data_IF_070247316978
#
_entry.id   IF_070247316978
#
_cell.length_a   1.000
_cell.length_b   1.000
_cell.length_c   1.000
_cell.angle_alpha   90.00
_cell.angle_beta   90.00
_cell.angle_gamma   90.00
#
_symmetry.space_group_name_H-M   'P 1'
#
loop_
_entity.id
_entity.type
_entity.pdbx_description
1 polymer ?
#
# COMPACT_ATOMS: atom_id res chain seq x y z
N UNK A 1 -11.12 -2.36 24.24
CA UNK A 1 -11.48 -2.88 22.26
C UNK A 1 -12.63 -2.59 21.79
N UNK A 2 -12.86 -1.58 20.63
CA UNK A 2 -14.22 -1.94 20.08
C UNK A 2 -13.81 -2.11 18.57
N UNK A 3 -14.46 -3.38 18.49
CA UNK A 3 -14.50 -3.98 16.98
C UNK A 3 -15.93 -3.56 16.29
N UNK A 4 -15.88 -2.62 15.19
CA UNK A 4 -17.30 -2.25 14.72
C UNK A 4 -17.51 -2.97 12.79
N UNK A 5 -18.56 -3.03 13.10
CA UNK A 5 -19.28 -3.99 11.72
C UNK A 5 -19.63 -2.90 10.96
N UNK A 6 -20.47 -1.53 11.32
CA UNK A 6 -21.49 -1.04 10.40
C UNK A 6 -20.38 0.67 10.85
N UNK A 7 -20.74 1.82 9.81
CA UNK A 7 -20.73 2.69 9.83
C UNK A 7 -21.50 3.62 10.57
N UNK A 8 -22.81 3.60 10.84
CA UNK A 8 -23.47 3.94 11.99
C UNK A 8 -22.72 3.71 13.29
N UNK A 9 -22.39 2.54 13.97
CA UNK A 9 -22.20 2.17 15.14
C UNK A 9 -20.94 3.07 15.29
N UNK A 10 -19.71 3.46 14.83
CA UNK A 10 -18.81 4.06 14.50
C UNK A 10 -18.76 5.23 14.63
N UNK A 11 -19.43 6.02 13.75
CA UNK A 11 -20.09 7.00 13.34
C UNK A 11 -20.85 7.43 14.88
N UNK A 12 -21.83 6.85 15.61
CA UNK A 12 -21.91 7.10 16.47
C UNK A 12 -20.92 7.36 18.12
N UNK A 13 -19.91 6.60 17.88
CA UNK A 13 -18.77 6.85 18.82
C UNK A 13 -18.45 8.10 18.70
N UNK A 14 -17.64 8.47 17.33
CA UNK A 14 -17.06 9.50 16.69
C UNK A 14 -17.26 10.88 17.02
N UNK A 15 -18.66 10.92 16.89
CA UNK A 15 -19.25 12.47 16.66
C UNK A 15 -19.78 12.83 17.92
N UNK A 16 -18.98 12.33 19.07
CA UNK A 16 -18.66 12.68 21.13
C UNK A 16 -17.97 12.99 21.10
N UNK A 17 -16.79 13.08 19.62
CA UNK A 17 -15.60 13.63 20.21
C UNK A 17 -15.20 14.31 18.95
N UNK A 18 -13.61 15.46 20.02
CA UNK A 18 -13.23 16.48 18.89
C UNK A 18 -11.90 15.91 18.92
N UNK A 19 -11.20 14.76 18.80
CA UNK A 19 -10.22 14.28 18.97
C UNK A 19 -9.21 14.00 18.05
N UNK A 20 -8.63 14.51 17.44
CA UNK A 20 -7.36 13.87 16.59
C UNK A 20 -7.45 12.45 16.02
N UNK A 21 -8.21 12.24 14.67
CA UNK A 21 -7.52 10.72 14.06
C UNK A 21 -6.87 10.65 13.17
N UNK A 22 -6.46 9.03 13.79
CA UNK A 22 -5.21 8.85 12.74
C UNK A 22 -6.17 7.52 12.15
N UNK A 23 -6.18 7.05 10.55
CA UNK A 23 -6.70 6.05 9.90
C UNK A 23 -5.07 5.53 9.21
N UNK A 24 -5.61 3.95 9.76
CA UNK A 24 -4.85 2.63 8.80
C UNK A 24 -5.86 2.02 7.98
N UNK A 25 -5.80 2.68 6.53
CA UNK A 25 -6.63 1.80 5.56
C UNK A 25 -5.96 0.44 5.23
N UNK A 26 -6.65 -0.72 5.30
CA UNK A 26 -5.91 -2.25 5.45
C UNK A 26 -6.57 -3.36 5.07
N UNK A 27 -6.12 -4.69 3.96
CA UNK A 27 -6.95 -5.82 3.72
C UNK A 27 -7.28 -6.39 4.44
N UNK A 28 -6.58 -6.56 5.59
CA UNK A 28 -6.21 -7.56 6.74
C UNK A 28 -5.09 -8.17 6.88
N UNK A 29 -4.71 -9.51 7.19
CA UNK A 29 -3.64 -10.34 7.35
C UNK A 29 -2.68 -9.74 7.47
N UNK A 30 -2.57 -8.96 8.94
CA UNK A 30 -1.42 -7.46 9.40
C UNK A 30 -0.25 -8.29 9.51
N UNK A 31 0.37 -7.83 9.37
CA UNK A 31 2.24 -8.10 9.49
C UNK A 31 3.32 -7.07 10.49
N UNK A 32 4.08 -6.77 10.40
CA UNK A 32 4.83 -6.02 11.21
C UNK A 32 5.08 -4.47 10.61
N UNK A 33 4.51 -4.86 9.21
CA UNK A 33 4.65 -3.50 8.02
C UNK A 33 3.41 -2.93 8.66
N UNK A 34 2.03 -3.33 9.02
CA UNK A 34 1.00 -2.71 9.21
C UNK A 34 1.43 -1.99 10.72
N UNK A 35 2.08 -2.82 11.96
CA UNK A 35 2.24 -2.78 13.20
C UNK A 35 3.15 -1.69 13.22
N UNK A 36 4.15 -1.16 11.90
CA UNK A 36 4.74 -0.14 11.92
C UNK A 36 3.88 1.27 11.93
N UNK A 37 3.18 0.67 10.89
CA UNK A 37 1.70 2.18 10.75
C UNK A 37 1.12 2.52 11.82
N UNK A 38 0.48 2.14 12.82
CA UNK A 38 -0.48 1.34 13.65
C UNK A 38 0.93 1.93 14.69
N UNK A 39 1.94 1.62 15.39
CA UNK A 39 2.41 2.60 16.51
C UNK A 39 2.64 3.97 15.87
N UNK A 40 2.99 4.34 14.71
CA UNK A 40 3.01 5.45 14.21
C UNK A 40 1.96 6.71 14.58
N UNK A 41 0.78 6.05 14.02
CA UNK A 41 -0.52 6.81 14.43
C UNK A 41 -0.72 7.27 15.85
N UNK A 42 -0.33 5.90 16.66
CA UNK A 42 -0.80 5.76 18.03
C UNK A 42 -0.03 7.28 18.87
N UNK A 43 1.12 7.49 18.25
CA UNK A 43 1.84 8.76 18.61
C UNK A 43 1.51 9.98 18.08
N UNK A 44 1.11 10.09 16.90
CA UNK A 44 0.49 11.28 16.36
C UNK A 44 -1.33 11.80 16.30
N UNK A 45 -1.52 10.60 16.66
CA UNK A 45 -3.48 11.18 17.21
C UNK A 45 -3.67 10.69 18.15
N UNK A 46 -4.86 11.34 18.82
CA UNK A 46 -5.55 10.62 20.19
C UNK A 46 -6.25 9.22 19.71
N UNK A 47 -7.41 9.30 18.48
CA UNK A 47 -8.08 7.97 18.23
C UNK A 47 -6.98 7.38 17.15
N UNK A 48 -7.19 6.31 17.05
CA UNK A 48 -6.33 5.51 16.20
C UNK A 48 -7.90 4.24 15.37
N UNK A 49 -8.18 4.47 14.02
CA UNK A 49 -8.96 3.41 13.28
C UNK A 49 -7.99 2.72 12.56
N UNK A 50 -8.17 1.37 12.30
CA UNK A 50 -7.35 0.69 11.61
C UNK A 50 -8.69 0.23 10.88
N UNK A 51 -9.08 -0.07 9.41
CA UNK A 51 -10.13 -0.54 8.98
C UNK A 51 -9.31 -1.86 8.44
N UNK A 52 -10.31 -2.42 8.30
CA UNK A 52 -10.05 -4.12 7.81
C UNK A 52 -10.91 -4.96 6.61
N UNK A 53 -10.89 -4.35 5.54
CA UNK A 53 -11.72 -4.62 4.68
C UNK A 53 -11.37 -5.35 2.71
N UNK A 54 -11.13 -6.55 2.62
CA UNK A 54 -10.95 -7.02 1.36
C UNK A 54 -11.60 -6.57 0.52
N UNK A 55 -11.18 -5.35 -0.54
CA UNK A 55 -12.10 -4.57 -1.40
C UNK A 55 -12.12 -5.62 -2.54
N UNK A 56 -13.01 -5.96 -3.21
CA UNK A 56 -12.99 -6.68 -4.30
C UNK A 56 -12.94 -6.11 -5.58
N UNK A 57 -12.75 -5.07 -5.60
CA UNK A 57 -12.79 -4.25 -6.85
C UNK A 57 -11.43 -3.89 -7.02
N UNK A 58 -10.41 -3.71 -6.30
CA UNK A 58 -9.09 -3.47 -6.63
C UNK A 58 -8.10 -5.06 -7.01
N UNK A 59 -9.25 -6.09 -6.97
CA UNK A 59 -8.70 -7.22 -7.51
C UNK A 59 -8.45 -7.55 -8.82
N UNK A 60 -7.72 -7.79 -9.92
CA UNK A 60 -8.18 -8.07 -11.23
C UNK A 60 -8.45 -9.48 -11.77
N UNK A 61 -7.21 -10.47 -10.88
CA UNK A 61 -7.44 -11.46 -10.81
C UNK A 61 -8.36 -12.13 -9.88
N UNK A 62 -9.28 -12.88 -10.12
CA UNK A 62 -10.55 -13.59 -8.96
C UNK A 62 -9.80 -14.73 -8.38
N UNK A 63 -8.46 -15.28 -8.68
CA UNK A 63 -7.64 -16.30 -7.81
C UNK A 63 -7.40 -15.49 -6.77
N UNK A 64 -6.56 -13.98 -7.03
CA UNK A 64 -6.09 -13.70 -6.15
C UNK A 64 -6.68 -13.14 -5.26
N UNK A 65 -8.14 -12.76 -5.10
CA UNK A 65 -9.05 -12.50 -4.41
C UNK A 65 -9.53 -14.01 -3.36
N UNK A 66 -9.62 -15.13 -3.77
CA UNK A 66 -10.14 -15.99 -3.23
C UNK A 66 -9.28 -16.43 -1.94
N UNK A 67 -7.76 -16.34 -2.87
CA UNK A 67 -6.72 -16.63 -2.10
C UNK A 67 -5.85 -15.62 -1.17
N UNK A 68 -6.24 -14.65 -1.26
CA UNK A 68 -6.01 -13.19 0.05
C UNK A 68 -6.21 -13.57 1.45
N UNK A 69 -5.01 -13.52 1.80
CA UNK A 69 -5.14 -14.28 3.18
C UNK A 69 -5.97 -13.55 4.08
N UNK A 70 -7.00 -14.19 4.54
CA UNK A 70 -8.20 -13.67 5.94
C UNK A 70 -7.89 -14.37 7.21
N UNK A 71 -7.63 -13.56 8.47
CA UNK A 71 -7.20 -14.00 9.36
C UNK A 71 -8.56 -12.75 10.38
N UNK A 72 -9.47 -12.70 10.39
CA UNK A 72 -9.71 -11.21 11.31
C UNK A 72 -9.23 -11.73 12.43
N UNK A 73 -9.69 -12.93 13.37
CA UNK A 73 -9.60 -12.74 14.59
C UNK A 73 -8.29 -13.20 15.14
N UNK A 74 -6.91 -13.66 14.41
CA UNK A 74 -5.70 -12.69 14.47
C UNK A 74 -5.28 -11.43 14.30
N UNK A 75 -5.69 -11.08 12.82
CA UNK A 75 -5.54 -9.39 12.91
C UNK A 75 -6.27 -8.30 14.36
N UNK A 76 -7.40 -9.10 14.42
CA UNK A 76 -8.16 -8.45 15.86
C UNK A 76 -6.94 -8.94 17.16
N UNK A 77 -5.93 -9.82 17.07
CA UNK A 77 -5.23 -9.98 18.22
C UNK A 77 -4.39 -9.10 18.23
N UNK A 78 -3.57 -9.03 16.93
CA UNK A 78 -2.66 -8.36 16.52
C UNK A 78 -2.67 -6.90 17.07
N UNK A 79 -3.78 -6.32 16.75
CA UNK A 79 -3.87 -4.69 16.50
C UNK A 79 -3.84 -4.90 18.57
N UNK A 80 -5.10 -5.56 19.26
CA UNK A 80 -4.93 -5.81 20.67
C UNK A 80 -3.38 -5.70 21.42
N UNK A 81 -2.89 -6.23 21.03
CA UNK A 81 -1.46 -6.47 21.79
C UNK A 81 -0.95 -5.34 20.81
N UNK A 82 -0.92 -4.64 20.06
CA UNK A 82 -0.27 -2.96 20.24
C UNK A 82 -1.29 -1.94 20.93
N UNK A 83 -2.86 -1.66 21.03
CA UNK A 83 -3.16 -1.08 22.30
C UNK A 83 -4.42 -1.46 22.29
N UNK A 84 -4.83 -1.68 22.99
CA UNK A 84 -6.75 -2.57 23.35
C UNK A 84 -7.40 -0.98 23.18
N UNK A 85 -6.78 0.17 23.01
CA UNK A 85 -7.86 1.35 22.62
C UNK A 85 -8.32 1.65 20.97
N UNK A 86 -7.37 1.00 20.69
CA UNK A 86 -7.66 0.87 18.89
C UNK A 86 -8.82 0.42 18.58
N UNK A 87 -9.72 1.92 17.44
CA UNK A 87 -10.73 1.25 17.23
C UNK A 87 -10.58 0.15 15.96
N UNK A 88 -11.05 -0.67 15.99
CA UNK A 88 -11.34 -1.58 14.36
C UNK A 88 -12.45 -1.49 13.74
N UNK A 89 -12.43 -1.05 12.42
CA UNK A 89 -13.71 -0.81 11.89
C UNK A 89 -13.70 -2.07 10.47
N UNK A 90 -14.78 -3.07 10.93
CA UNK A 90 -14.39 -4.22 9.74
C UNK A 90 -15.62 -4.59 9.02
N UNK A 91 -16.19 -3.55 8.34
CA UNK A 91 -17.19 -3.68 7.65
C UNK A 91 -17.59 -5.02 6.16
N UNK A 92 -18.91 -4.96 6.33
CA UNK A 92 -19.16 -6.29 4.94
C UNK A 92 -19.29 -5.04 3.98
N UNK A 93 -19.54 -5.67 2.74
CA UNK A 93 -19.99 -5.01 1.36
C UNK A 93 -20.87 -4.10 1.17
N UNK A 94 -22.04 -4.72 1.95
CA UNK A 94 -22.91 -3.90 2.27
C UNK A 94 -23.10 -2.33 2.86
N UNK A 95 -22.07 -1.86 4.08
CA UNK A 95 -22.14 -0.84 4.81
C UNK A 95 -21.47 0.27 3.48
N UNK A 96 -20.30 -0.40 3.26
CA UNK A 96 -19.43 0.54 2.53
C UNK A 96 -20.04 0.71 0.85
N UNK A 97 -20.67 -0.53 0.40
CA UNK A 97 -21.32 -0.20 -1.06
C UNK A 97 -22.75 -0.10 -1.55
N UNK A 98 -23.64 -0.22 -0.34
CA UNK A 98 -25.04 -0.39 -0.88
C UNK A 98 -25.33 -1.72 -1.69
N UNK A 99 -24.29 -2.64 -1.49
CA UNK A 99 -24.53 -3.85 -2.56
C UNK A 99 -24.06 -3.40 -3.58
N UNK A 100 -23.94 -2.45 -4.44
CA UNK A 100 -23.22 -1.96 -5.43
C UNK A 100 -21.92 -1.60 -5.58
N UNK A 101 -20.92 -2.72 -6.25
CA UNK A 101 -19.40 -2.48 -6.13
C UNK A 101 -19.52 -1.44 -7.40
N UNK A 102 -19.51 0.01 -7.00
CA UNK A 102 -19.47 0.87 -7.78
C UNK A 102 -18.44 1.62 -7.68
N UNK A 103 -17.26 1.75 -8.67
CA UNK A 103 -15.77 2.24 -8.72
C UNK A 103 -16.07 3.58 -9.32
N UNK A 104 -15.65 4.52 -8.90
CA UNK A 104 -15.54 5.67 -9.46
C UNK A 104 -14.14 5.95 -10.21
N UNK A 105 -14.78 6.78 -11.28
CA UNK A 105 -13.44 6.87 -12.50
C UNK A 105 -13.08 8.35 -11.88
N UNK A 106 -11.55 8.72 -11.52
CA UNK A 106 -10.66 9.90 -11.14
C UNK A 106 -9.64 9.48 -12.53
N UNK A 107 -9.24 10.73 -13.06
CA UNK A 107 -8.27 10.95 -14.08
C UNK A 107 -6.72 11.27 -12.82
N UNK A 108 -5.77 10.54 -12.60
CA UNK A 108 -4.78 10.81 -12.06
C UNK A 108 -3.98 11.07 -13.51
N UNK A 109 -4.05 11.04 -14.63
CA UNK A 109 -2.79 11.44 -15.77
C UNK A 109 -2.25 10.56 -15.73
N UNK A 110 -0.82 10.70 -15.93
CA UNK A 110 0.34 10.16 -15.98
C UNK A 110 0.58 9.03 -14.99
N UNK A 111 0.65 9.46 -13.55
CA UNK A 111 0.86 8.81 -12.48
C UNK A 111 -0.19 7.65 -12.27
N UNK A 112 -1.27 7.57 -12.57
CA UNK A 112 -2.30 6.57 -12.70
C UNK A 112 -2.72 5.66 -13.84
N UNK A 113 -1.49 5.75 -15.18
CA UNK A 113 -1.16 5.00 -16.30
C UNK A 113 0.34 4.52 -16.57
N UNK A 114 1.00 4.58 -15.51
CA UNK A 114 2.47 3.73 -15.46
C UNK A 114 2.65 3.08 -14.31
N UNK A 115 3.40 2.41 -14.48
CA UNK A 115 3.74 1.02 -13.30
C UNK A 115 3.06 0.40 -13.10
N UNK A 116 2.38 -0.16 -12.11
CA UNK A 116 1.18 -0.77 -11.47
C UNK A 116 0.12 -0.55 -12.45
N UNK A 117 -0.62 0.79 -12.99
CA UNK A 117 -1.38 1.22 -13.37
C UNK A 117 -1.54 0.42 -14.56
N UNK A 118 -0.51 0.16 -15.56
CA UNK A 118 -0.37 -0.14 -16.70
C UNK A 118 -0.72 -1.63 -16.80
N UNK A 119 -0.35 -2.23 -15.97
CA UNK A 119 -0.43 -3.60 -15.74
C UNK A 119 -1.67 -3.91 -14.92
N UNK A 120 -2.77 -2.94 -13.94
CA UNK A 120 -3.34 -3.20 -13.42
C UNK A 120 -4.69 -2.22 -13.77
N UNK A 121 -5.43 -2.81 -14.65
CA UNK A 121 -6.33 -2.13 -14.91
C UNK A 121 -7.51 -1.34 -13.98
N UNK A 122 -7.49 -0.38 -13.79
CA UNK A 122 -8.85 0.72 -12.66
C UNK A 122 -8.31 -0.01 -11.10
N UNK A 123 -7.28 -0.77 -11.03
CA UNK A 123 -6.59 -1.39 -9.67
C UNK A 123 -6.66 0.61 -8.96
N UNK A 124 -6.04 1.40 -9.03
CA UNK A 124 -6.05 2.97 -8.58
C UNK A 124 -7.55 3.39 -8.56
N UNK A 125 -8.47 3.25 -9.39
CA UNK A 125 -9.37 3.71 -9.55
C UNK A 125 -10.71 3.19 -8.34
N UNK A 126 -9.90 1.87 -8.14
CA UNK A 126 -11.02 1.08 -6.57
C UNK A 126 -10.60 1.23 -5.64
N UNK A 127 -8.58 1.69 -5.28
CA UNK A 127 -8.27 2.06 -4.13
C UNK A 127 -8.72 3.14 -4.00
N UNK A 128 -9.05 4.23 -4.56
CA UNK A 128 -9.21 5.60 -4.69
C UNK A 128 -10.90 5.76 -4.31
N UNK A 129 -11.24 4.70 -4.78
CA UNK A 129 -13.00 4.93 -4.48
C UNK A 129 -12.72 4.06 -2.85
N UNK A 130 -12.61 3.25 -2.57
CA UNK A 130 -12.75 2.77 -0.90
C UNK A 130 -12.17 3.79 -0.06
N UNK A 131 -10.66 4.37 -0.42
CA UNK A 131 -9.89 5.49 0.71
C UNK A 131 -10.65 7.13 0.51
N UNK A 132 -11.68 7.24 -0.27
CA UNK A 132 -12.16 8.53 -0.28
C UNK A 132 -13.42 8.08 0.42
N UNK A 133 -13.96 6.70 0.58
CA UNK A 133 -15.32 6.74 1.61
C UNK A 133 -15.02 6.56 2.38
N UNK A 134 -13.90 5.64 3.39
CA UNK A 134 -13.13 6.10 4.18
C UNK A 134 -13.12 7.47 5.18
N UNK A 135 -12.33 8.50 4.10
CA UNK A 135 -12.26 9.61 4.49
C UNK A 135 -13.03 10.61 4.93
N UNK A 136 -14.05 10.32 4.20
CA UNK A 136 -15.48 11.06 4.05
C UNK A 136 -16.26 10.42 5.31
N UNK A 137 -16.13 9.03 5.57
CA UNK A 137 -16.74 8.83 7.04
C UNK A 137 -16.01 9.39 8.15
N UNK A 138 -14.97 8.79 8.59
CA UNK A 138 -14.11 9.18 9.17
C UNK A 138 -13.79 10.54 9.52
N UNK A 139 -13.23 11.49 8.68
CA UNK A 139 -12.73 13.07 8.38
C UNK A 139 -11.44 12.83 9.29
N UNK A 140 -10.60 11.88 9.06
CA UNK A 140 -9.15 11.14 9.57
C UNK A 140 -7.96 12.94 9.53
N UNK A 141 -7.86 13.18 10.82
CA UNK A 141 -6.41 14.04 10.46
C UNK A 141 -5.64 13.89 9.66
N UNK A 142 -5.15 12.23 9.94
CA UNK A 142 -4.02 11.60 9.10
C UNK A 142 -4.13 10.32 8.95
N UNK A 143 -4.04 10.10 7.53
CA UNK A 143 -3.96 8.49 7.02
C UNK A 143 -2.88 8.15 6.73
N UNK A 144 -2.52 7.00 7.28
CA UNK A 144 -1.35 6.42 7.13
C UNK A 144 -1.08 5.19 6.10
N UNK A 145 0.29 5.21 5.33
CA UNK A 145 0.50 4.41 3.75
C UNK A 145 1.78 4.07 3.96
N UNK A 146 2.00 3.08 3.47
CA UNK A 146 3.22 2.10 3.41
C UNK A 146 4.17 2.49 2.13
N UNK A 147 5.56 2.81 2.23
CA UNK A 147 6.31 3.41 0.98
C UNK A 147 6.42 1.74 0.26
N UNK A 148 5.99 1.10 0.46
CA UNK A 148 6.35 -0.12 -0.19
C UNK A 148 5.06 -0.01 -1.31
N UNK A 149 3.79 0.44 -1.43
CA UNK A 149 3.24 0.85 -2.27
C UNK A 149 3.06 2.32 -3.03
N UNK A 150 4.26 2.93 -3.20
CA UNK A 150 4.45 4.40 -3.15
C UNK A 150 3.84 4.45 -4.40
N UNK A 151 3.83 4.25 -5.25
CA UNK A 151 2.41 4.85 -6.43
C UNK A 151 1.16 5.03 -6.18
N UNK A 152 0.32 3.96 -4.75
CA UNK A 152 -0.31 4.11 -4.59
C UNK A 152 -0.58 5.45 -3.47
N UNK A 153 0.45 5.75 -2.73
CA UNK A 153 0.77 6.78 -2.24
C UNK A 153 0.67 8.05 -2.61
N UNK A 154 0.95 8.04 -4.32
CA UNK A 154 0.94 9.36 -4.85
C UNK A 154 -0.27 9.53 -5.35
N UNK A 155 -1.12 8.72 -5.64
CA UNK A 155 -2.52 8.28 -6.11
C UNK A 155 -3.32 9.01 -4.97
N UNK A 156 -3.34 8.67 -3.81
CA UNK A 156 -4.05 9.01 -2.30
C UNK A 156 -3.67 10.61 -2.50
N UNK A 157 -2.49 10.75 -2.74
CA UNK A 157 -1.85 11.95 -2.14
C UNK A 157 -2.90 13.26 -3.62
N UNK A 158 -2.83 12.66 -4.77
CA UNK A 158 -3.70 13.39 -5.97
C UNK A 158 -5.15 13.23 -5.32
N UNK A 159 -6.05 12.17 -5.02
CA UNK A 159 -7.11 12.06 -4.63
C UNK A 159 -7.40 12.78 -4.09
N UNK A 160 -6.77 13.19 -2.47
CA UNK A 160 -6.60 14.47 -1.52
C UNK A 160 -7.05 15.79 -2.49
N UNK A 161 -5.91 16.28 -3.36
CA UNK A 161 -6.34 17.25 -3.97
C UNK A 161 -7.95 17.51 -4.78
N UNK A 162 -8.03 16.53 -5.72
CA UNK A 162 -9.13 16.58 -6.67
C UNK A 162 -10.79 16.36 -6.06
N UNK A 163 -10.80 15.35 -4.58
CA UNK A 163 -12.00 15.48 -4.17
C UNK A 163 -11.95 16.66 -2.20
N UNK A 164 -11.06 17.57 -2.20
CA UNK A 164 -11.02 18.49 -1.66
C UNK A 164 -10.88 17.94 -0.20
N UNK A 165 -10.69 16.75 -0.06
CA UNK A 165 -10.27 16.21 1.49
C UNK A 165 -9.60 16.87 2.49
N UNK A 166 -9.60 17.25 3.54
CA UNK A 166 -8.90 17.85 4.58
C UNK A 166 -8.11 16.51 5.67
N UNK A 167 -7.40 15.93 5.15
CA UNK A 167 -6.40 15.23 5.39
C UNK A 167 -5.01 15.11 5.39
N UNK A 168 -3.90 14.49 6.17
CA UNK A 168 -2.60 14.56 5.98
C UNK A 168 -2.27 13.44 5.54
N UNK A 169 -1.73 13.19 4.52
CA UNK A 169 -1.26 11.91 4.23
C UNK A 169 0.09 11.32 4.25
N UNK A 170 0.37 10.51 5.20
CA UNK A 170 1.40 10.12 6.50
C UNK A 170 2.31 9.12 5.51
N UNK A 171 3.67 9.14 4.76
CA UNK A 171 4.30 7.68 4.29
C UNK A 171 5.25 7.40 5.09
N UNK A 172 4.72 6.16 5.34
CA UNK A 172 5.79 5.77 6.45
C UNK A 172 6.67 4.35 5.74
N UNK A 173 7.74 3.98 6.08
CA UNK A 173 9.03 3.15 5.42
C UNK A 173 8.74 2.13 5.24
N UNK A 174 9.13 1.54 4.70
CA UNK A 174 8.81 0.39 4.02
C UNK A 174 9.84 -0.68 5.16
N UNK A 175 8.90 -1.78 5.79
CA UNK A 175 9.47 -2.91 6.89
C UNK A 175 9.99 -4.21 5.95
N UNK A 176 11.14 -4.71 6.08
CA UNK A 176 11.53 -5.87 5.72
C UNK A 176 11.89 -6.83 6.76
N UNK A 177 11.46 -8.13 6.13
CA UNK A 177 12.34 -9.51 6.72
C UNK A 177 14.05 -8.89 7.28
N UNK A 178 14.27 -10.00 7.78
CA UNK A 178 15.76 -9.67 8.04
C UNK A 178 16.72 -10.27 6.85
N UNK A 179 15.97 -11.09 5.83
CA UNK A 179 16.84 -10.96 4.69
C UNK A 179 16.59 -10.06 3.53
N UNK A 180 15.91 -8.49 3.92
CA UNK A 180 15.19 -8.09 2.92
C UNK A 180 14.19 -7.93 2.48
N UNK A 181 13.63 -9.04 2.04
CA UNK A 181 12.45 -9.17 1.60
C UNK A 181 11.46 -8.08 1.97
N UNK A 182 10.35 -7.43 1.48
CA UNK A 182 9.71 -6.53 1.97
C UNK A 182 8.59 -7.23 2.54
N UNK A 183 7.84 -6.87 3.64
CA UNK A 183 6.85 -7.44 4.18
C UNK A 183 5.20 -7.12 3.19
N UNK A 184 4.77 -8.19 3.46
CA UNK A 184 3.81 -8.03 2.17
C UNK A 184 2.31 -9.27 2.81
N UNK A 185 1.61 -8.90 2.80
CA UNK A 185 0.11 -10.35 3.40
C UNK A 185 0.27 -11.55 2.25
N UNK A 186 0.70 -11.03 1.06
CA UNK A 186 0.87 -11.97 -0.18
C UNK A 186 2.27 -13.08 0.47
N UNK A 187 3.06 -12.86 1.55
CA UNK A 187 4.35 -13.54 1.63
C UNK A 187 3.93 -14.79 2.03
N UNK A 188 3.15 -14.70 3.09
CA UNK A 188 2.25 -15.99 3.10
C UNK A 188 1.74 -17.43 2.14
N UNK A 189 1.78 -17.07 0.73
CA UNK A 189 1.40 -17.93 -0.10
C UNK A 189 2.96 -18.35 -0.68
N UNK A 190 4.01 -17.76 -0.66
CA UNK A 190 5.25 -18.25 -1.36
C UNK A 190 5.46 -19.77 -0.64
N UNK A 191 5.49 -20.30 -1.59
CA UNK A 191 6.39 -21.60 -1.24
C UNK A 191 7.56 -21.81 -0.83
N UNK A 192 7.99 -22.75 -0.20
CA UNK A 192 9.42 -22.55 0.49
C UNK A 192 10.83 -22.21 0.15
N UNK A 193 10.46 -22.71 -1.71
CA UNK A 193 11.52 -22.70 -2.47
C UNK A 193 11.37 -21.06 -3.01
N UNK A 194 10.10 -20.53 -3.70
CA UNK A 194 9.59 -19.17 -3.50
C UNK A 194 10.08 -18.22 -2.81
N UNK A 195 9.88 -18.49 -1.42
CA UNK A 195 10.42 -17.61 -0.05
C UNK A 195 11.93 -17.59 -0.19
N UNK A 196 12.58 -18.41 -0.76
CA UNK A 196 14.25 -18.39 -0.42
C UNK A 196 14.67 -17.29 -1.54
N UNK A 197 13.98 -17.37 -2.62
CA UNK A 197 14.44 -16.83 -4.06
C UNK A 197 13.74 -15.09 -4.05
N UNK A 198 12.80 -14.81 -3.47
CA UNK A 198 12.10 -13.57 -2.73
C UNK A 198 12.69 -12.46 -2.53
N UNK A 199 13.67 -12.65 -1.92
CA UNK A 199 14.57 -11.67 -1.08
C UNK A 199 15.87 -10.98 -1.98
N UNK A 200 16.22 -11.54 -3.95
CA UNK A 200 16.72 -11.24 -4.54
C UNK A 200 16.34 -9.76 -4.98
N UNK A 201 14.69 -9.67 -5.16
CA UNK A 201 14.37 -8.56 -5.27
C UNK A 201 14.81 -6.97 -4.78
N UNK A 202 14.79 -7.35 -3.36
CA UNK A 202 15.46 -6.20 -2.55
C UNK A 202 17.04 -6.04 -2.85
N UNK A 203 17.86 -6.96 -3.43
CA UNK A 203 19.07 -7.16 -3.26
C UNK A 203 19.74 -6.66 -4.91
N UNK A 204 18.64 -6.83 -5.87
CA UNK A 204 19.20 -6.20 -7.21
C UNK A 204 18.70 -4.61 -7.12
N UNK A 205 17.56 -4.46 -6.04
CA UNK A 205 17.45 -2.15 -5.89
C UNK A 205 18.30 -1.64 -5.36
N UNK A 206 19.69 -2.46 -4.18
CA UNK A 206 20.78 -2.23 -3.61
C UNK A 206 21.79 -2.17 -4.90
N UNK A 207 21.81 -3.33 -5.32
CA UNK A 207 22.49 -3.38 -6.91
C UNK A 207 21.97 -2.04 -7.89
N UNK A 208 21.48 -1.69 -7.97
CA UNK A 208 20.93 -0.29 -8.72
C UNK A 208 21.65 0.57 -8.40
N UNK A 209 21.05 1.06 -7.02
CA UNK A 209 21.11 2.40 -5.84
C UNK A 209 23.09 2.25 -6.09
N UNK A 210 23.30 1.00 -5.72
CA UNK A 210 25.15 0.50 -5.93
C UNK A 210 25.68 1.13 -6.98
N UNK A 211 25.77 0.61 -8.33
CA UNK A 211 25.86 1.23 -9.84
C UNK A 211 25.57 2.67 -9.99
N UNK A 212 24.32 3.18 -9.81
CA UNK A 212 24.35 3.77 -10.20
C UNK A 212 24.66 5.63 -9.53
N UNK A 213 25.61 4.92 -8.17
CA UNK A 213 26.49 5.81 -7.09
C UNK A 213 27.88 5.78 -8.15
N UNK A 214 28.16 4.65 -8.70
CA UNK A 214 29.30 4.44 -9.66
C UNK A 214 29.01 5.38 -10.64
N UNK A 215 28.18 5.49 -11.59
CA UNK A 215 27.76 6.50 -13.06
C UNK A 215 27.98 5.64 -13.65
N UNK A 216 27.31 4.26 -13.70
CA UNK A 216 26.94 3.57 -14.58
C UNK A 216 25.65 3.82 -15.23
N UNK A 217 25.58 3.57 -16.97
CA UNK A 217 24.39 4.31 -17.22
C UNK A 217 23.25 3.01 -17.10
N UNK A 218 21.83 4.11 -16.62
CA UNK A 218 20.72 3.03 -16.06
C UNK A 218 20.16 1.88 -17.30
N UNK A 219 20.17 2.42 -18.35
CA UNK A 219 19.82 1.34 -19.45
C UNK A 219 20.66 -0.10 -19.49
N UNK A 220 21.80 0.10 -19.00
CA UNK A 220 22.92 -1.26 -18.36
C UNK A 220 22.95 -1.56 -17.55
N UNK A 221 22.49 -1.27 -16.21
CA UNK A 221 21.79 -1.75 -15.34
C UNK A 221 20.70 -2.73 -15.28
N UNK A 222 19.38 -1.63 -15.83
CA UNK A 222 18.38 -2.66 -16.06
C UNK A 222 18.50 -4.11 -16.85
N UNK A 223 19.01 -3.72 -18.23
CA UNK A 223 19.61 -5.02 -18.93
C UNK A 223 19.88 -6.07 -18.24
N UNK A 224 21.04 -5.55 -17.10
CA UNK A 224 21.60 -6.82 -16.84
C UNK A 224 20.89 -7.58 -15.55
N UNK A 225 20.13 -6.89 -14.84
CA UNK A 225 19.24 -7.15 -14.09
C UNK A 225 17.87 -8.14 -13.95
N UNK A 226 17.25 -7.50 -15.27
CA UNK A 226 16.54 -8.28 -16.58
C UNK A 226 16.73 -9.44 -16.66
N UNK A 227 18.18 -9.74 -17.32
CA UNK A 227 18.82 -10.95 -17.58
C UNK A 227 18.96 -12.13 -16.94
N UNK A 228 19.59 -11.29 -15.09
CA UNK A 228 19.36 -12.27 -14.39
C UNK A 228 18.29 -12.57 -13.81
N UNK A 229 17.15 -11.75 -13.81
CA UNK A 229 16.07 -12.57 -13.39
C UNK A 229 15.15 -13.63 -14.23
N UNK A 230 16.05 -13.81 -15.54
CA UNK A 230 15.41 -14.40 -17.03
C UNK A 230 15.94 -16.45 -16.21
N UNK A 231 16.45 -16.27 -15.33
CA UNK A 231 18.02 -17.46 -14.79
C UNK A 231 17.35 -18.09 -13.73
N UNK A 232 16.60 -17.22 -13.00
CA UNK A 232 15.52 -17.60 -11.68
C UNK A 232 14.18 -18.34 -12.21
N UNK A 233 13.80 -18.76 -12.24
CA UNK A 233 12.71 -19.70 -12.11
C UNK A 233 12.46 -20.08 -10.63
N UNK A 234 11.14 -20.22 -10.09
CA UNK A 234 9.99 -19.10 -10.64
C UNK A 234 9.56 -17.97 -11.10
N UNK A 235 10.61 -17.37 -10.41
CA UNK A 235 10.44 -15.90 -10.46
C UNK A 235 10.45 -14.96 -12.04
N UNK A 236 9.44 -14.30 -12.08
CA UNK A 236 8.97 -13.48 -13.31
C UNK A 236 8.94 -11.62 -12.78
N UNK A 237 10.11 -10.94 -13.54
CA UNK A 237 10.40 -9.91 -13.51
C UNK A 237 9.33 -9.40 -14.50
N UNK A 238 8.23 -8.57 -13.88
CA UNK A 238 7.34 -7.69 -14.88
C UNK A 238 7.77 -6.41 -15.04
N UNK A 239 8.76 -5.38 -14.46
CA UNK A 239 9.15 -4.51 -14.35
C UNK A 239 10.46 -4.17 -13.82
N UNK A 240 11.11 -3.20 -14.11
CA UNK A 240 12.36 -2.83 -13.38
C UNK A 240 12.79 -1.26 -14.01
N UNK A 241 12.16 -0.14 -13.32
CA UNK A 241 12.52 0.69 -13.47
C UNK A 241 13.08 1.67 -12.91
N UNK A 242 13.80 3.10 -13.27
CA UNK A 242 13.78 4.63 -12.55
C UNK A 242 13.76 5.51 -12.67
N UNK A 243 12.27 6.22 -11.64
CA UNK A 243 11.45 7.24 -12.18
C UNK A 243 12.02 8.31 -11.10
N UNK A 244 11.60 9.38 -11.76
CA UNK A 244 11.72 10.78 -10.59
C UNK A 244 10.54 10.40 -9.52
N UNK A 245 10.43 10.67 -8.54
CA UNK A 245 10.13 10.11 -7.41
C UNK A 245 8.45 11.08 -7.08
N UNK A 246 8.34 12.23 -7.60
CA UNK A 246 6.97 12.86 -7.56
C UNK A 246 6.23 12.45 -8.86
N UNK A 247 6.90 12.75 -9.41
CA UNK A 247 6.48 12.48 -11.41
C UNK A 247 6.31 11.38 -12.07
N UNK A 248 6.79 10.53 -11.76
CA UNK A 248 6.97 9.00 -12.03
C UNK A 248 7.72 8.97 -13.39
N UNK A 249 8.21 10.22 -13.85
CA UNK A 249 8.79 10.05 -15.27
C UNK A 249 9.78 9.72 -15.23
N UNK A 250 9.77 8.55 -16.60
CA UNK A 250 10.84 7.85 -16.74
C UNK A 250 12.68 8.80 -17.00
N UNK A 251 13.49 8.08 -16.08
CA UNK A 251 14.50 8.64 -16.12
C UNK A 251 16.28 8.31 -16.80
N UNK A 252 16.71 8.59 -17.58
CA UNK A 252 18.16 8.22 -18.49
C UNK A 252 18.79 8.44 -17.87
N UNK A 253 19.43 9.87 -17.12
CA UNK A 253 20.47 10.33 -15.89
C UNK A 253 19.79 10.81 -14.93
N UNK A 254 20.82 10.33 -13.95
CA UNK A 254 20.43 11.15 -12.49
C UNK A 254 21.10 12.68 -12.69
N UNK A 255 19.79 13.24 -11.48
CA UNK A 255 20.12 14.98 -11.50
C UNK A 255 20.50 14.87 -10.15
N UNK A 256 21.62 15.33 -9.52
CA UNK A 256 21.48 15.42 -7.85
C UNK A 256 20.60 16.53 -7.08
N UNK A 257 20.02 17.00 -7.91
CA UNK A 257 18.78 18.29 -7.50
C UNK A 257 17.40 17.24 -7.51
N UNK A 258 17.39 15.92 -8.14
CA UNK A 258 16.04 15.23 -7.95
C UNK A 258 15.80 14.39 -7.09
N UNK A 259 14.78 13.81 -6.76
CA UNK A 259 14.92 12.76 -6.08
C UNK A 259 14.25 11.48 -6.58
N UNK A 260 14.93 10.68 -6.89
CA UNK A 260 14.03 9.11 -7.59
C UNK A 260 14.24 8.23 -7.27
N UNK A 261 13.13 6.94 -7.73
CA UNK A 261 12.84 5.63 -6.55
C UNK A 261 13.15 4.75 -8.22
N UNK A 262 13.81 3.56 -7.47
CA UNK A 262 13.65 2.40 -8.32
C UNK A 262 12.65 1.52 -8.30
N UNK A 263 11.80 1.28 -8.67
CA UNK A 263 10.28 0.57 -8.95
C UNK A 263 10.89 -0.99 -9.75
N UNK A 264 10.29 -1.92 -8.70
CA UNK A 264 10.17 -3.49 -9.49
C UNK A 264 9.37 -4.46 -9.58
N UNK A 265 8.47 -5.18 -9.23
CA UNK A 265 7.35 -5.90 -9.79
C UNK A 265 8.13 -7.43 -10.25
N UNK A 266 7.47 -8.22 -9.71
CA UNK A 266 8.46 -10.03 -10.19
C UNK A 266 7.30 -10.87 -9.05
#
# INVERSE_FOLDING_TARGET
>A
MSVYQTSKEILAFLNKTNKSIGLIPTMGALHLGHASLIKKALIENEIVIVSIFVNPTQFENKDDLINYPQNIDDDIEKIKNLDPQIIIYNPNINDLYNNKLNVKNFDFGFIGSELEGHFRKNHFNSVATIVEKLFNLFKPNRAYFGEKDYQQILIIKSLKIKSNLDVEIISCPIIRDNDGLALSSRNSLLTKKERKIAPIIHKSLLDVKNKIKSNQKIESIIFKIQNEFKSISPLKLEYLEIREALSLKKVNKINSQKKYRAFIAA
#
